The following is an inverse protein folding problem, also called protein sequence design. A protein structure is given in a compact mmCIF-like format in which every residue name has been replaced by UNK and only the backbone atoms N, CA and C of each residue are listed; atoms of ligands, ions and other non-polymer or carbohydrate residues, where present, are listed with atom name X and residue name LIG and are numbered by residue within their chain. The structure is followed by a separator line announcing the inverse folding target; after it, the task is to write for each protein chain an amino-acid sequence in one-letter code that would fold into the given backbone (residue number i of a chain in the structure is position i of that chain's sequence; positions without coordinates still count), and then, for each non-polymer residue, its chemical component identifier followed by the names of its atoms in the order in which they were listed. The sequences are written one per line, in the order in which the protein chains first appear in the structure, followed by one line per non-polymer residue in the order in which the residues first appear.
data_IF_944322915304
#
_entry.id   IF_944322915304
#
_cell.length_a   1.000
_cell.length_b   1.000
_cell.length_c   1.000
_cell.angle_alpha   90.00
_cell.angle_beta   90.00
_cell.angle_gamma   90.00
#
_symmetry.space_group_name_H-M   'P 1'
#
loop_
_entity.id
_entity.type
_entity.pdbx_description
1 polymer ?
#
# COMPACT_ATOMS: atom_id res chain seq x y z
N UNK A 1 1.78 0.68 3.55
CA UNK A 1 1.67 0.33 4.21
C UNK A 1 1.85 0.65 5.74
N UNK A 2 0.70 0.64 7.22
CA UNK A 2 1.01 1.36 8.08
C UNK A 2 2.65 0.74 8.73
N UNK A 3 2.98 1.63 8.98
CA UNK A 3 4.83 1.47 9.46
C UNK A 3 4.61 2.52 10.79
N UNK A 4 5.77 2.03 11.52
CA UNK A 4 6.23 3.83 12.75
C UNK A 4 6.46 5.05 12.06
N UNK A 5 7.25 5.00 11.02
CA UNK A 5 7.35 6.07 10.31
C UNK A 5 6.26 6.86 9.34
N UNK A 6 4.74 6.29 8.62
CA UNK A 6 3.63 6.89 8.52
C UNK A 6 2.67 7.42 9.86
N UNK A 7 2.59 6.13 10.89
CA UNK A 7 2.24 6.75 11.77
C UNK A 7 2.52 7.77 12.60
N UNK A 8 4.30 8.04 12.75
CA UNK A 8 4.34 9.08 13.19
C UNK A 8 4.62 10.54 12.18
N UNK A 9 4.22 10.20 11.17
CA UNK A 9 3.84 11.69 10.06
C UNK A 9 2.56 11.62 10.73
N UNK A 10 1.69 10.84 10.31
CA UNK A 10 0.18 10.85 10.55
C UNK A 10 -0.15 11.40 11.96
N UNK A 11 0.71 11.66 13.10
CA UNK A 11 0.86 11.84 14.41
C UNK A 11 1.05 13.50 14.05
N UNK A 12 1.97 13.80 13.50
CA UNK A 12 2.93 15.14 13.13
C UNK A 12 1.86 15.77 12.52
N UNK A 13 0.87 15.62 11.30
CA UNK A 13 0.17 16.20 10.91
C UNK A 13 -0.66 16.45 11.59
N UNK A 14 -1.44 15.65 12.47
CA UNK A 14 -2.41 15.81 13.52
C UNK A 14 -2.34 16.41 14.67
N UNK A 15 -1.33 17.11 14.79
CA UNK A 15 -0.22 17.94 15.92
C UNK A 15 -0.38 19.30 14.74
N UNK A 16 -0.31 19.30 14.01
CA UNK A 16 0.10 20.87 13.00
C UNK A 16 -1.64 21.18 12.74
N UNK A 17 -2.64 20.23 12.33
CA UNK A 17 -4.66 20.74 12.41
C UNK A 17 -4.47 21.19 13.89
N UNK A 18 -4.21 20.38 14.90
CA UNK A 18 -4.22 21.15 15.92
C UNK A 18 -3.52 22.57 16.27
N UNK A 19 -2.24 22.91 15.96
CA UNK A 19 -1.55 24.17 16.67
C UNK A 19 -2.17 25.19 14.75
N UNK A 20 -2.31 24.87 14.28
CA UNK A 20 -2.86 25.73 13.07
C UNK A 20 -4.24 25.16 12.48
N UNK A 21 -4.71 25.32 13.07
CA UNK A 21 -6.58 25.53 13.05
C UNK A 21 -6.64 26.05 11.76
N UNK A 22 -6.84 27.40 10.90
CA UNK A 22 -6.80 28.02 10.18
C UNK A 22 -5.60 27.94 8.95
N UNK A 23 -4.82 26.92 9.29
CA UNK A 23 -3.57 26.39 8.28
C UNK A 23 -2.47 27.17 8.92
N UNK A 24 -0.85 26.39 7.60
CA UNK A 24 0.28 26.88 8.66
C UNK A 24 0.84 28.42 7.95
N UNK A 25 -0.30 29.04 6.91
CA UNK A 25 -0.14 30.43 6.80
C UNK A 25 -0.95 31.49 8.03
N UNK A 26 -1.55 30.74 8.86
CA UNK A 26 -2.15 31.96 9.98
C UNK A 26 -1.57 31.88 11.07
N UNK A 27 -1.74 32.17 12.34
CA UNK A 27 -0.27 32.40 13.80
C UNK A 27 -1.57 30.59 14.50
N UNK A 28 -0.23 30.74 14.89
CA UNK A 28 -0.64 29.69 16.09
C UNK A 28 -1.51 29.72 16.74
N UNK A 29 -2.02 29.12 17.42
CA UNK A 29 -2.92 28.87 18.50
C UNK A 29 -2.35 29.57 20.06
N UNK A 30 -1.57 29.72 19.89
CA UNK A 30 0.09 30.36 21.12
C UNK A 30 0.40 32.11 20.72
N UNK A 31 0.19 32.12 19.20
CA UNK A 31 0.43 33.33 18.28
C UNK A 31 1.90 33.38 18.14
N UNK A 32 3.01 32.36 18.42
CA UNK A 32 4.30 32.62 18.40
C UNK A 32 4.80 31.57 17.54
N UNK A 33 5.49 31.35 16.82
CA UNK A 33 6.21 30.32 15.80
C UNK A 33 6.34 29.12 16.34
N UNK A 34 5.67 27.62 15.76
CA UNK A 34 6.24 26.39 16.47
C UNK A 34 6.26 25.93 15.35
N UNK A 35 7.79 24.63 15.50
CA UNK A 35 8.19 23.63 14.43
C UNK A 35 7.71 22.66 15.10
N UNK A 36 6.99 21.97 14.18
CA UNK A 36 6.70 20.11 14.62
C UNK A 36 7.24 19.46 14.03
N UNK A 37 7.91 18.31 14.38
CA UNK A 37 8.68 17.43 13.80
C UNK A 37 8.53 15.87 14.32
N UNK A 38 9.69 15.13 13.45
CA UNK A 38 9.78 13.81 14.50
C UNK A 38 11.63 13.72 14.64
N UNK A 39 11.69 12.97 15.73
CA UNK A 39 12.97 13.11 16.03
C UNK A 39 13.24 13.68 17.63
N UNK A 40 13.62 14.15 17.89
CA UNK A 40 14.39 14.44 19.17
C UNK A 40 14.99 16.41 18.88
N UNK A 41 14.51 17.12 19.89
CA UNK A 41 15.34 17.98 19.79
C UNK A 41 17.20 18.47 19.63
N UNK A 42 17.32 18.97 18.82
CA UNK A 42 19.04 18.88 18.60
C UNK A 42 19.40 20.46 19.24
N UNK A 43 20.93 20.38 19.13
CA UNK A 43 21.82 21.53 19.61
C UNK A 43 21.12 22.95 19.10
N UNK A 44 21.06 22.39 17.49
CA UNK A 44 20.87 23.61 16.59
C UNK A 44 19.32 23.93 16.77
N UNK A 45 18.30 23.48 16.77
CA UNK A 45 16.97 23.80 17.32
C UNK A 45 17.17 24.39 18.87
N UNK A 46 17.86 24.18 19.65
CA UNK A 46 18.33 24.82 20.88
C UNK A 46 19.02 26.55 20.91
N UNK A 47 20.03 26.17 19.96
CA UNK A 47 21.06 27.64 20.14
C UNK A 47 21.78 27.99 18.82
N UNK A 48 21.12 27.19 17.55
CA UNK A 48 21.35 27.51 16.21
C UNK A 48 21.30 28.92 15.90
N UNK A 49 21.38 29.35 14.66
CA UNK A 49 21.51 30.58 13.87
C UNK A 49 20.13 31.29 14.02
N UNK A 50 18.97 30.15 13.38
CA UNK A 50 17.69 30.84 13.05
C UNK A 50 16.57 30.04 13.54
N UNK A 51 15.50 30.64 14.11
CA UNK A 51 14.04 29.79 14.91
C UNK A 51 14.39 28.87 15.94
N UNK A 52 15.25 29.36 16.94
CA UNK A 52 15.20 28.42 18.30
C UNK A 52 14.67 28.98 19.06
N UNK A 53 14.79 27.51 19.90
CA UNK A 53 14.19 27.73 21.37
C UNK A 53 14.39 28.75 21.98
N UNK A 54 15.30 29.49 22.47
CA UNK A 54 16.03 30.74 23.11
C UNK A 54 15.46 31.60 22.63
N UNK A 55 15.14 31.19 21.34
CA UNK A 55 14.93 33.11 20.77
C UNK A 55 13.34 33.33 20.48
N UNK A 56 12.57 31.81 21.40
CA UNK A 56 11.12 32.16 21.42
C UNK A 56 10.16 31.52 20.53
N UNK A 57 10.74 30.53 19.96
CA UNK A 57 10.19 29.63 19.10
C UNK A 57 9.95 28.11 19.83
N UNK A 58 8.41 27.56 19.65
CA UNK A 58 8.04 26.65 20.60
C UNK A 58 7.95 25.08 19.81
N UNK A 59 8.48 24.03 20.00
CA UNK A 59 8.78 23.00 19.69
C UNK A 59 7.65 21.98 19.85
N UNK A 60 7.52 21.15 19.08
CA UNK A 60 7.15 19.51 19.27
C UNK A 60 7.36 18.67 18.49
N UNK A 61 7.77 17.67 19.50
CA UNK A 61 8.85 16.65 18.71
C UNK A 61 7.78 15.66 18.74
N UNK A 62 7.39 14.54 17.98
CA UNK A 62 7.08 13.44 18.06
C UNK A 62 8.16 12.46 17.93
N UNK A 63 8.14 11.32 18.54
CA UNK A 63 9.22 10.42 18.91
C UNK A 63 8.44 9.14 19.41
N UNK A 64 8.94 7.83 18.59
CA UNK A 64 8.94 6.05 19.39
C UNK A 64 9.46 5.81 20.55
N UNK A 65 8.99 5.56 21.44
CA UNK A 65 9.45 5.23 22.86
C UNK A 65 9.86 3.69 22.59
N UNK A 66 11.72 3.29 22.65
CA UNK A 66 11.94 2.14 23.19
C UNK A 66 11.09 1.48 24.00
N UNK A 67 11.09 0.23 23.77
CA UNK A 67 10.38 -0.73 24.11
C UNK A 67 8.99 -0.72 24.97
N UNK A 68 8.28 0.53 23.90
CA UNK A 68 7.13 0.86 23.53
C UNK A 68 6.31 -0.75 23.03
N UNK A 69 6.78 -1.21 22.32
CA UNK A 69 6.19 -1.89 21.51
C UNK A 69 5.78 -3.32 21.57
N UNK A 70 4.26 -3.69 21.41
CA UNK A 70 3.50 -4.65 21.80
C UNK A 70 3.19 -5.39 20.48
N UNK A 71 3.17 -7.23 20.66
CA UNK A 71 2.60 -7.28 19.60
C UNK A 71 1.29 -7.77 20.48
N UNK A 72 -0.48 -7.17 19.64
CA UNK A 72 -1.25 -8.37 20.06
C UNK A 72 -1.24 -9.05 18.87
N UNK A 73 -1.69 -10.42 19.75
CA UNK A 73 -2.73 -12.05 19.21
C UNK A 73 -3.87 -11.31 18.57
N UNK A 74 -4.06 -11.91 17.41
CA UNK A 74 -5.49 -11.72 16.98
C UNK A 74 -5.94 -13.11 17.39
N UNK A 75 -7.16 -13.57 18.03
CA UNK A 75 -7.81 -14.48 18.83
C UNK A 75 -8.53 -15.38 17.91
N UNK A 76 -8.88 -15.19 16.14
CA UNK A 76 -9.64 -15.57 15.34
C UNK A 76 -8.98 -15.77 13.61
N UNK A 77 -7.63 -15.77 13.76
CA UNK A 77 -6.94 -16.51 12.94
C UNK A 77 -6.74 -15.46 11.80
N UNK A 78 -6.14 -15.51 10.83
CA UNK A 78 -5.98 -14.05 9.68
C UNK A 78 -6.14 -14.46 8.35
N UNK A 79 -7.65 -14.60 8.40
CA UNK A 79 -8.31 -14.52 6.62
C UNK A 79 -7.71 -14.23 5.59
N UNK A 80 -7.40 -14.49 4.75
CA UNK A 80 -7.39 -14.02 3.24
C UNK A 80 -8.58 -13.34 2.71
N UNK A 81 -8.63 -11.92 2.69
CA UNK A 81 -9.98 -10.75 1.99
C UNK A 81 -9.79 -10.46 0.87
N UNK A 82 -10.35 -10.62 0.01
CA UNK A 82 -10.57 -10.05 -1.25
C UNK A 82 -10.88 -8.66 -1.26
N UNK A 83 -10.03 -7.82 -1.77
CA UNK A 83 -10.50 -6.13 -2.03
C UNK A 83 -11.14 -6.12 -3.18
N UNK A 84 -11.84 -4.58 -3.48
CA UNK A 84 -12.17 -4.61 -5.14
C UNK A 84 -11.68 -5.03 -6.34
N UNK A 85 -11.80 -5.56 -7.20
CA UNK A 85 -11.37 -6.10 -8.52
C UNK A 85 -10.69 -5.00 -9.30
N UNK A 86 -9.71 -4.78 -9.51
CA UNK A 86 -8.79 -4.35 -10.20
C UNK A 86 -9.40 -4.83 -11.65
N UNK A 87 -9.96 -3.86 -12.44
CA UNK A 87 -10.57 -4.19 -13.87
C UNK A 87 -8.89 -4.42 -15.10
N UNK A 88 -9.07 -5.37 -16.28
CA UNK A 88 -8.01 -5.05 -16.91
C UNK A 88 -8.06 -3.60 -17.70
N UNK A 89 -6.76 -3.21 -18.02
CA UNK A 89 -7.04 -1.94 -19.31
C UNK A 89 -6.41 -2.78 -20.50
N UNK A 90 -6.35 -3.72 -20.47
CA UNK A 90 -5.73 -4.15 -21.74
C UNK A 90 -7.25 -5.14 -22.33
N UNK A 91 -7.49 -5.48 -23.79
CA UNK A 91 -8.26 -6.41 -24.58
C UNK A 91 -7.76 -6.98 -25.25
N UNK A 92 -8.19 -8.28 -25.92
CA UNK A 92 -7.98 -8.72 -27.29
C UNK A 92 -8.77 -8.97 -27.43
N UNK A 93 -8.58 -8.80 -28.98
CA UNK A 93 -10.10 -9.31 -29.75
C UNK A 93 -9.17 -10.21 -31.10
N UNK A 94 -10.11 -11.77 -31.30
CA UNK A 94 -9.81 -12.64 -32.16
C UNK A 94 -10.31 -13.00 -33.46
N UNK A 95 -9.72 -12.93 -34.26
CA UNK A 95 -10.29 -13.01 -35.93
C UNK A 95 -9.63 -14.21 -36.47
N UNK A 96 -9.92 -15.14 -36.79
CA UNK A 96 -9.58 -16.64 -37.26
C UNK A 96 -8.30 -17.02 -36.55
N UNK A 97 -7.29 -17.06 -37.03
CA UNK A 97 -5.61 -17.24 -36.83
C UNK A 97 -5.02 -16.03 -35.92
N UNK A 98 -5.15 -15.00 -35.85
CA UNK A 98 -4.88 -13.62 -35.10
C UNK A 98 -6.19 -13.36 -34.19
N UNK A 99 -4.90 -13.07 -32.98
CA UNK A 99 -4.81 -12.34 -31.98
C UNK A 99 -4.83 -11.09 -32.25
N UNK A 100 -5.51 -9.48 -31.93
CA UNK A 100 -5.26 -8.15 -31.61
C UNK A 100 -5.22 -7.87 -30.26
N UNK A 101 -3.98 -7.18 -29.87
CA UNK A 101 -3.75 -6.68 -28.08
C UNK A 101 -3.82 -5.22 -28.31
N UNK A 102 -4.94 -4.63 -27.29
CA UNK A 102 -5.28 -3.28 -27.32
C UNK A 102 -4.74 -2.82 -26.05
N UNK A 103 -4.17 -1.54 -25.54
CA UNK A 103 -4.86 -1.02 -24.82
C UNK A 103 -5.39 0.10 -24.54
N UNK A 104 -6.21 0.73 -23.54
CA UNK A 104 -7.24 1.36 -23.07
C UNK A 104 -6.15 2.78 -23.00
N UNK A 105 -6.86 3.75 -23.69
CA UNK A 105 -5.50 5.00 -24.07
C UNK A 105 -5.30 5.50 -22.55
N UNK A 106 -4.40 6.08 -22.24
CA UNK A 106 -4.39 7.33 -21.06
C UNK A 106 -4.12 6.08 -19.65
N UNK A 107 -4.09 4.88 -20.21
CA UNK A 107 -4.17 3.68 -18.68
C UNK A 107 -3.24 3.15 -18.71
N UNK A 108 -2.63 3.10 -17.26
CA UNK A 108 -1.29 2.31 -16.64
C UNK A 108 -2.09 0.43 -17.67
N UNK A 109 -1.22 0.02 -18.13
CA UNK A 109 -1.14 -1.43 -18.72
C UNK A 109 -1.57 -2.45 -17.19
N UNK A 110 -2.49 -3.10 -17.13
CA UNK A 110 -3.11 -4.26 -16.13
C UNK A 110 -3.56 -4.98 -16.53
N UNK A 111 -3.73 -6.29 -15.98
CA UNK A 111 -4.34 -7.46 -16.33
C UNK A 111 -3.70 -8.55 -16.70
N UNK A 112 -4.47 -9.93 -16.60
CA UNK A 112 -4.03 -11.16 -17.34
C UNK A 112 -4.33 -11.38 -19.01
N UNK A 113 -3.78 -11.59 -19.82
CA UNK A 113 -4.39 -11.79 -21.23
C UNK A 113 -4.27 -13.31 -21.74
N UNK A 114 -4.83 -13.94 -22.05
CA UNK A 114 -5.11 -15.56 -22.45
C UNK A 114 -5.36 -15.43 -23.86
N UNK A 115 -4.68 -16.61 -24.69
CA UNK A 115 -5.06 -17.03 -25.54
C UNK A 115 -5.73 -18.49 -25.65
N UNK A 116 -6.42 -18.91 -25.57
CA UNK A 116 -6.96 -20.53 -25.85
C UNK A 116 -7.13 -20.88 -27.85
N UNK A 117 -6.46 -22.49 -27.77
CA UNK A 117 -5.72 -22.41 -29.13
C UNK A 117 -6.80 -24.02 -29.39
N UNK A 118 -7.28 -23.84 -30.08
CA UNK A 118 -7.66 -25.14 -30.68
C UNK A 118 -6.63 -25.30 -32.08
N UNK A 119 -6.24 -26.49 -32.28
CA UNK A 119 -5.51 -27.25 -33.73
C UNK A 119 -5.67 -28.60 -33.57
N UNK A 120 -5.69 -29.02 -35.05
CA UNK A 120 -5.40 -30.48 -35.54
C UNK A 120 -4.02 -31.04 -36.01
N UNK A 121 -3.41 -30.16 -35.32
CA UNK A 121 -1.99 -30.46 -35.93
C UNK A 121 -0.93 -31.17 -34.90
N UNK A 122 0.12 -31.14 -35.46
CA UNK A 122 0.76 -32.10 -34.14
C UNK A 122 1.45 -31.70 -33.37
N UNK A 123 2.17 -30.18 -33.65
CA UNK A 123 3.14 -29.05 -33.26
C UNK A 123 2.29 -28.33 -32.18
N UNK A 124 0.82 -28.19 -32.36
CA UNK A 124 0.04 -27.36 -30.74
C UNK A 124 -0.87 -28.76 -30.45
N UNK A 125 -1.09 -29.24 -28.93
CA UNK A 125 -1.77 -29.95 -28.79
C UNK A 125 -2.94 -29.02 -28.82
N UNK A 126 -4.41 -30.33 -28.99
CA UNK A 126 -5.76 -30.13 -29.15
C UNK A 126 -5.81 -29.22 -27.76
N UNK A 127 -6.81 -28.21 -27.84
CA UNK A 127 -6.74 -27.23 -26.60
C UNK A 127 -5.54 -26.90 -25.62
N UNK A 128 -4.63 -26.01 -26.22
CA UNK A 128 -3.59 -25.25 -25.72
C UNK A 128 -4.11 -24.03 -25.18
N UNK A 129 -3.23 -23.56 -24.30
CA UNK A 129 -3.59 -22.39 -23.62
C UNK A 129 -2.44 -21.28 -23.59
N UNK A 130 -2.55 -20.48 -23.60
CA UNK A 130 -1.05 -19.19 -23.40
C UNK A 130 -2.00 -18.22 -22.29
N UNK A 131 -0.81 -17.65 -21.83
CA UNK A 131 -1.74 -16.69 -20.52
C UNK A 131 0.35 -15.52 -20.69
N UNK A 132 -0.16 -14.41 -20.22
CA UNK A 132 0.95 -13.66 -19.71
C UNK A 132 0.07 -12.66 -18.82
N UNK A 133 0.91 -12.37 -17.62
CA UNK A 133 0.44 -11.24 -16.69
C UNK A 133 1.27 -10.02 -17.13
N UNK A 134 0.50 -8.69 -17.43
CA UNK A 134 0.77 -7.33 -17.87
C UNK A 134 1.02 -6.94 -16.97
N UNK A 135 2.52 -6.38 -17.03
CA UNK A 135 3.77 -5.24 -16.53
C UNK A 135 3.30 -3.65 -16.49
N UNK A 136 3.14 -3.10 -15.89
CA UNK A 136 3.13 -1.40 -15.91
C UNK A 136 3.72 -0.20 -17.08
N UNK A 137 5.25 -1.31 -17.64
CA UNK A 137 5.54 -0.65 -18.59
C UNK A 137 5.26 -1.70 -20.11
N UNK A 138 4.37 -2.38 -19.92
CA UNK A 138 3.95 -3.43 -21.19
C UNK A 138 3.75 -2.26 -22.53
N UNK A 139 3.95 -2.55 -23.26
CA UNK A 139 3.45 -2.06 -24.54
C UNK A 139 2.69 -3.35 -25.06
N UNK A 140 1.48 -2.80 -25.64
CA UNK A 140 0.67 -4.03 -27.11
C UNK A 140 1.32 -4.73 -27.89
N UNK A 141 2.21 -4.47 -28.31
CA UNK A 141 3.50 -5.10 -28.75
C UNK A 141 4.80 -5.83 -28.10
N UNK A 142 4.96 -5.71 -26.84
CA UNK A 142 5.10 -6.03 -25.69
C UNK A 142 4.95 -7.75 -25.45
N UNK A 143 3.33 -7.06 -25.23
CA UNK A 143 2.29 -8.39 -24.92
C UNK A 143 1.78 -9.44 -25.54
N UNK A 144 1.94 -8.92 -27.32
CA UNK A 144 1.89 -9.57 -27.86
C UNK A 144 2.90 -10.47 -28.58
N UNK A 145 3.96 -10.43 -28.31
CA UNK A 145 5.27 -11.13 -28.44
C UNK A 145 5.84 -12.36 -27.30
N UNK A 146 5.21 -11.37 -25.96
CA UNK A 146 5.32 -12.70 -24.91
C UNK A 146 4.43 -13.91 -25.45
N UNK A 147 3.38 -13.52 -25.86
CA UNK A 147 1.95 -14.61 -25.70
C UNK A 147 2.85 -15.47 -27.52
N UNK A 148 3.09 -14.76 -28.18
CA UNK A 148 3.66 -15.63 -29.43
C UNK A 148 4.98 -16.36 -29.41
N UNK A 149 6.14 -16.18 -28.09
CA UNK A 149 6.77 -16.75 -27.75
C UNK A 149 6.58 -18.17 -26.97
N UNK A 150 5.12 -18.40 -26.26
CA UNK A 150 4.95 -19.30 -25.54
C UNK A 150 3.80 -20.35 -26.05
N UNK A 151 4.04 -20.16 -27.55
CA UNK A 151 3.35 -21.02 -28.66
C UNK A 151 3.92 -21.41 -29.71
N UNK A 152 4.06 -22.52 -29.83
CA UNK A 152 5.01 -22.95 -31.17
C UNK A 152 4.77 -22.96 -32.12
N UNK A 153 5.32 -21.87 -32.91
CA UNK A 153 5.68 -21.80 -33.90
C UNK A 153 4.33 -20.45 -34.45
N UNK A 154 4.03 -19.92 -33.64
CA UNK A 154 3.26 -18.48 -33.92
C UNK A 154 4.10 -17.38 -33.79
N UNK A 155 3.55 -16.22 -34.47
CA UNK A 155 4.24 -15.03 -34.62
C UNK A 155 3.56 -14.31 -34.20
N UNK A 156 4.29 -12.57 -33.99
CA UNK A 156 4.12 -11.37 -33.31
C UNK A 156 4.25 -10.34 -34.44
N UNK A 157 3.81 -9.38 -35.10
CA UNK A 157 3.66 -8.39 -35.62
C UNK A 157 3.03 -7.18 -35.17
N UNK A 158 3.58 -6.46 -34.50
CA UNK A 158 3.21 -5.14 -33.87
C UNK A 158 2.29 -5.78 -32.86
N UNK A 159 0.66 -5.12 -32.58
CA UNK A 159 -0.08 -6.09 -31.36
C UNK A 159 -0.56 -6.97 -32.18
N UNK A 160 -0.16 -7.94 -32.96
CA UNK A 160 -1.01 -9.04 -33.67
C UNK A 160 -0.25 -9.99 -33.41
N UNK A 161 -0.31 -10.73 -32.78
CA UNK A 161 -0.22 -12.60 -32.29
C UNK A 161 -0.65 -13.51 -33.83
N UNK A 162 -0.20 -13.71 -34.29
CA UNK A 162 -0.97 -14.75 -35.63
C UNK A 162 -0.13 -16.57 -35.31
N UNK A 163 -0.99 -17.34 -35.23
CA UNK A 163 -1.29 -18.97 -34.95
C UNK A 163 -1.34 -19.69 -36.29
N UNK A 164 -0.50 -19.76 -37.21
CA UNK A 164 -0.78 -20.40 -38.34
C UNK A 164 -1.23 -22.08 -38.44
N UNK A 165 -1.24 -22.58 -37.20
CA UNK A 165 -1.66 -23.90 -36.99
C UNK A 165 -3.17 -23.98 -36.41
N UNK A 166 -3.54 -22.30 -35.60
CA UNK A 166 -4.91 -22.55 -34.70
C UNK A 166 -5.86 -23.01 -36.02
N UNK A 167 -6.99 -23.73 -35.96
CA UNK A 167 -8.01 -23.93 -36.51
C UNK A 167 -9.23 -23.12 -35.78
N UNK A 168 -9.01 -23.12 -34.37
CA UNK A 168 -10.07 -21.73 -33.98
C UNK A 168 -8.94 -21.10 -32.89
N UNK A 169 -9.17 -19.61 -32.38
CA UNK A 169 -8.60 -18.81 -31.73
C UNK A 169 -9.75 -18.01 -30.73
N UNK A 170 -9.52 -18.07 -29.79
CA UNK A 170 -10.30 -17.09 -28.46
C UNK A 170 -9.46 -16.30 -27.34
N UNK A 171 -9.69 -15.59 -27.77
CA UNK A 171 -8.94 -14.24 -26.65
C UNK A 171 -9.98 -14.38 -25.30
N UNK A 172 -9.71 -14.07 -23.89
CA UNK A 172 -10.01 -14.13 -22.86
C UNK A 172 -8.84 -12.56 -21.57
N UNK A 173 -9.48 -11.64 -21.17
CA UNK A 173 -9.17 -10.70 -20.82
C UNK A 173 -9.64 -11.46 -19.52
N UNK A 174 -8.71 -11.23 -18.38
CA UNK A 174 -9.31 -10.92 -16.66
C UNK A 174 -8.46 -9.81 -15.90
N UNK A 175 -9.13 -9.39 -15.10
CA UNK A 175 -8.64 -8.51 -14.11
C UNK A 175 -7.69 -9.22 -13.04
N UNK A 176 -7.26 -8.77 -11.92
CA UNK A 176 -6.80 -9.00 -10.86
C UNK A 176 -7.78 -8.44 -9.56
N UNK A 177 -7.69 -9.32 -8.85
CA UNK A 177 -7.98 -8.88 -7.19
C UNK A 177 -7.14 -9.36 -6.48
N UNK A 178 -6.66 -7.93 -5.71
CA UNK A 178 -5.63 -7.92 -4.60
C UNK A 178 -6.26 -8.62 -3.39
N UNK A 179 -5.43 -9.75 -3.18
CA UNK A 179 -5.98 -10.60 -1.48
C UNK A 179 -5.25 -9.83 -0.24
N UNK A 180 -5.99 -9.24 0.62
CA UNK A 180 -5.16 -8.67 2.15
C UNK A 180 -5.36 -9.90 3.23
N UNK A 181 -4.58 -10.04 4.03
CA UNK A 181 -4.98 -10.67 5.34
C UNK A 181 -3.87 -9.69 6.18
N UNK A 182 -4.41 -9.25 7.42
CA UNK A 182 -3.47 -9.09 8.41
C UNK A 182 -2.50 -9.77 8.73
N UNK A 183 -0.95 -9.00 9.01
CA UNK A 183 0.27 -9.95 8.87
C UNK A 183 0.82 -9.59 10.20
N UNK A 184 0.38 -8.87 10.76
CA UNK A 184 0.34 -8.62 12.49
C UNK A 184 -0.55 -7.49 12.78
N UNK A 185 -1.36 -7.63 13.77
CA UNK A 185 -1.40 -6.34 14.91
C UNK A 185 -0.73 -6.18 15.80
N UNK A 186 -0.28 -4.93 15.89
CA UNK A 186 0.86 -3.64 16.73
C UNK A 186 0.63 -3.24 17.54
N UNK A 187 1.14 -2.72 18.75
CA UNK A 187 1.17 -1.54 19.56
C UNK A 187 2.72 -0.41 19.89
N UNK A 188 2.37 0.09 19.49
CA UNK A 188 3.64 1.30 19.51
C UNK A 188 3.62 2.57 20.12
N UNK A 189 4.17 2.84 21.47
CA UNK A 189 4.28 4.10 22.12
C UNK A 189 4.93 4.87 21.66
N UNK A 190 4.10 6.36 21.48
CA UNK A 190 4.83 7.02 20.95
C UNK A 190 4.65 8.33 22.42
N UNK A 191 5.72 9.35 22.15
CA UNK A 191 5.78 10.64 23.21
C UNK A 191 5.76 11.87 21.83
N UNK A 192 5.12 12.56 22.46
CA UNK A 192 4.71 14.00 21.98
C UNK A 192 5.32 14.87 22.69
N UNK A 193 6.13 15.68 22.88
CA UNK A 193 6.94 16.88 23.42
C UNK A 193 6.67 17.79 22.97
N UNK A 194 6.14 18.74 23.91
CA UNK A 194 5.99 19.74 24.32
C UNK A 194 7.27 20.54 24.29
N UNK A 195 8.32 21.22 23.67
CA UNK A 195 9.06 22.67 24.31
C UNK A 195 8.89 23.84 24.51
N UNK A 196 8.84 24.38 25.31
CA UNK A 196 8.94 26.44 24.96
C UNK A 196 10.01 26.60 25.71
N UNK A 197 10.16 27.90 25.60
CA UNK A 197 10.92 29.13 26.62
C UNK A 197 10.27 29.44 27.96
N UNK A 198 8.69 29.54 27.63
CA UNK A 198 7.99 30.12 28.42
C UNK A 198 6.92 28.94 29.33
N UNK A 199 6.39 28.93 30.34
CA UNK A 199 5.63 28.07 31.21
C UNK A 199 4.37 28.51 30.44
N UNK A 200 3.77 29.45 30.24
CA UNK A 200 2.28 30.02 29.60
C UNK A 200 2.49 29.43 28.33
N UNK A 201 3.66 29.72 27.33
CA UNK A 201 3.06 29.18 25.90
C UNK A 201 2.95 27.68 25.99
N UNK A 202 3.91 27.28 26.97
CA UNK A 202 4.51 25.26 27.12
C UNK A 202 2.76 25.44 27.67
N UNK A 203 1.97 25.67 28.24
CA UNK A 203 0.45 25.21 28.91
C UNK A 203 -0.36 25.70 27.94
N UNK A 204 -0.36 26.61 27.08
CA UNK A 204 -1.26 26.63 26.27
C UNK A 204 -1.21 26.21 24.94
N UNK A 205 0.43 25.34 24.72
CA UNK A 205 0.32 24.10 23.84
C UNK A 205 0.11 23.14 24.06
N UNK A 206 0.31 23.04 25.38
CA UNK A 206 0.13 21.31 26.27
C UNK A 206 -1.61 21.27 26.11
N UNK A 207 -2.32 22.14 26.59
CA UNK A 207 -3.93 22.53 26.65
C UNK A 207 -4.69 22.18 25.00
N UNK A 208 -3.75 22.93 24.18
CA UNK A 208 -4.19 23.17 22.89
C UNK A 208 -4.21 21.56 22.07
N UNK A 209 -3.27 20.60 22.47
CA UNK A 209 -2.96 19.44 22.21
C UNK A 209 -3.50 18.24 22.69
N UNK A 210 -4.07 18.63 24.50
CA UNK A 210 -4.67 17.57 24.90
C UNK A 210 -6.39 17.50 24.60
N UNK A 211 -6.78 18.93 24.27
CA UNK A 211 -8.18 19.18 23.89
C UNK A 211 -8.57 18.81 22.86
N UNK A 212 -7.46 18.98 21.75
CA UNK A 212 -7.94 18.40 20.24
C UNK A 212 -7.82 16.86 19.87
N UNK A 213 -6.47 16.48 20.79
CA UNK A 213 -6.61 14.84 20.74
C UNK A 213 -8.14 14.27 21.96
N UNK A 214 -8.31 14.85 22.84
CA UNK A 214 -9.36 13.90 23.57
C UNK A 214 -10.55 13.67 23.12
N UNK A 215 -11.00 13.60 21.60
CA UNK A 215 -11.94 13.26 21.13
C UNK A 215 -11.51 12.30 19.54
N UNK A 216 -9.94 11.99 19.59
CA UNK A 216 -9.49 11.54 18.54
C UNK A 216 -8.86 10.33 19.09
N UNK A 217 -10.00 9.37 18.59
CA UNK A 217 -9.74 7.83 18.94
C UNK A 217 -8.96 7.28 17.37
N UNK A 218 -8.99 7.86 16.34
CA UNK A 218 -8.97 6.98 15.05
C UNK A 218 -8.18 7.99 14.25
N UNK A 219 -6.88 7.73 13.49
CA UNK A 219 -6.04 8.68 12.68
C UNK A 219 -5.85 7.40 11.30
N UNK A 220 -6.10 8.44 10.56
CA UNK A 220 -5.76 7.44 8.98
C UNK A 220 -4.45 8.27 8.63
N UNK A 221 -3.58 6.78 8.26
CA UNK A 221 -1.98 7.80 7.41
C UNK A 221 -2.22 7.82 5.88
N UNK A 222 -1.04 8.35 5.64
CA UNK A 222 -1.35 9.54 4.37
C UNK A 222 -1.40 7.82 3.21
N UNK A 223 -1.35 6.25 3.55
CA UNK A 223 -1.31 5.57 2.33
C UNK A 223 -2.75 4.67 2.85
N UNK A 224 -3.85 5.78 3.50
CA UNK A 224 -5.41 4.99 4.11
C UNK A 224 -5.85 4.19 4.73
N UNK A 225 -4.60 4.11 5.52
CA UNK A 225 -4.42 2.47 7.09
C UNK A 225 -4.74 3.26 8.06
N UNK A 226 -5.71 3.00 8.41
CA UNK A 226 -6.35 3.49 10.09
C UNK A 226 -6.04 3.18 11.06
N UNK A 227 -5.53 3.94 12.04
CA UNK A 227 -5.09 3.13 13.59
C UNK A 227 -5.68 3.95 14.58
N UNK A 228 -6.03 3.14 15.61
CA UNK A 228 -6.23 3.42 16.93
C UNK A 228 -4.98 4.62 17.27
N UNK A 229 -5.64 5.68 18.15
CA UNK A 229 -4.57 6.49 19.26
C UNK A 229 -5.58 6.42 20.47
N UNK A 230 -4.76 6.39 21.32
CA UNK A 230 -5.33 6.36 22.91
C UNK A 230 -3.81 7.26 23.54
N UNK A 231 -4.61 8.06 24.05
CA UNK A 231 -3.84 8.79 25.61
C UNK A 231 -3.68 8.16 26.98
N UNK A 232 -2.08 7.69 27.22
CA UNK A 232 -1.62 7.18 28.02
C UNK A 232 -0.81 8.20 28.57
N UNK A 233 -1.43 9.17 29.27
CA UNK A 233 -1.03 10.56 30.31
C UNK A 233 -0.16 11.57 29.91
N UNK A 234 -0.16 12.39 30.42
CA UNK A 234 0.72 13.68 30.08
C UNK A 234 1.13 14.03 31.69
N UNK A 235 2.65 14.74 31.73
CA UNK A 235 3.19 15.18 32.87
C UNK A 235 3.83 16.52 32.82
N UNK A 236 4.18 17.22 33.63
CA UNK A 236 5.14 18.57 33.17
C UNK A 236 6.67 18.12 33.44
N UNK A 237 7.75 18.41 32.94
CA UNK A 237 9.19 18.07 33.20
C UNK A 237 9.69 19.52 33.13
N UNK A 238 10.00 20.18 34.22
CA UNK A 238 10.57 21.58 34.06
C UNK A 238 12.09 21.58 34.97
N UNK A 239 12.75 20.27 34.95
CA UNK A 239 14.10 19.56 35.18
C UNK A 239 15.43 20.90 34.58
N UNK A 240 15.15 21.18 33.52
CA UNK A 240 15.62 22.13 33.05
C UNK A 240 15.43 23.45 33.43
N UNK A 241 14.40 23.40 33.88
CA UNK A 241 13.79 25.08 33.90
C UNK A 241 15.15 26.42 34.52
N UNK A 242 16.66 26.03 34.82
CA UNK A 242 17.58 26.63 35.33
C UNK A 242 18.33 27.06 33.75
N UNK A 243 17.72 25.95 32.81
CA UNK A 243 18.24 26.47 31.38
C UNK A 243 17.23 27.48 30.38
N UNK A 244 15.92 27.84 31.17
CA UNK A 244 14.99 28.41 30.57
C UNK A 244 14.14 27.43 29.76
N UNK A 245 14.27 26.16 29.73
CA UNK A 245 13.58 25.10 28.86
C UNK A 245 12.78 24.61 29.81
N UNK A 246 11.06 24.58 29.30
CA UNK A 246 10.08 23.93 29.88
C UNK A 246 9.34 22.96 29.26
N UNK A 247 9.06 21.80 29.13
CA UNK A 247 8.55 20.84 28.42
C UNK A 247 7.45 20.14 29.13
N UNK A 248 6.28 19.32 28.22
CA UNK A 248 4.95 18.82 28.79
C UNK A 248 4.89 17.48 27.57
N UNK A 249 5.92 16.45 28.34
CA UNK A 249 5.11 15.37 27.54
C UNK A 249 4.00 14.71 27.49
N UNK A 250 3.48 13.92 26.36
CA UNK A 250 2.13 13.38 26.14
C UNK A 250 2.62 11.78 25.56
N UNK A 251 2.14 10.92 26.32
CA UNK A 251 2.19 9.46 26.11
C UNK A 251 0.83 9.19 25.00
N UNK A 252 1.07 8.54 23.72
CA UNK A 252 0.24 8.39 23.14
C UNK A 252 0.74 6.65 22.29
N UNK A 253 -0.64 5.46 22.67
CA UNK A 253 -0.05 4.29 22.32
C UNK A 253 -0.97 4.17 20.88
N UNK A 254 -0.39 3.88 20.29
CA UNK A 254 -1.11 3.56 18.41
C UNK A 254 -0.85 1.83 18.26
N UNK A 255 -2.27 1.50 17.95
CA UNK A 255 -2.75 0.43 17.70
C UNK A 255 -2.79 0.35 16.14
N UNK A 256 -2.05 -0.96 15.58
CA UNK A 256 -2.04 -0.51 13.69
C UNK A 256 -1.61 -1.87 13.23
N UNK A 257 -2.44 -2.27 12.33
CA UNK A 257 -2.75 -3.64 11.78
C UNK A 257 -1.40 -3.50 10.12
N UNK A 258 -0.63 -4.08 10.10
CA UNK A 258 0.57 -4.09 9.34
C UNK A 258 -0.52 -5.41 8.19
N UNK A 259 -0.59 -5.02 7.15
CA UNK A 259 -0.96 -6.14 5.76
C UNK A 259 -0.06 -6.70 4.70
N UNK A 260 -0.49 -7.93 4.69
CA UNK A 260 0.10 -8.65 3.72
C UNK A 260 -0.74 -8.78 2.35
N UNK A 261 0.34 -8.34 1.13
CA UNK A 261 -0.79 -8.09 -0.10
C UNK A 261 -0.31 -9.23 -1.27
N UNK A 262 -1.28 -9.85 -1.62
CA UNK A 262 -1.09 -10.74 -2.78
C UNK A 262 -2.07 -10.61 -3.75
N UNK A 263 -1.78 -10.46 -5.46
CA UNK A 263 -2.23 -10.84 -6.07
C UNK A 263 -3.30 -12.25 -6.64
N UNK A 264 -4.62 -12.29 -6.52
CA UNK A 264 -5.28 -12.73 -7.05
C UNK A 264 -5.53 -13.16 -8.61
N UNK A 265 -4.81 -13.78 -9.13
CA UNK A 265 -5.46 -13.50 -11.13
C UNK A 265 -6.61 -14.40 -10.82
N UNK A 266 -7.62 -13.50 -12.02
CA UNK A 266 -8.86 -14.02 -12.03
C UNK A 266 -8.37 -15.21 -13.28
N UNK A 267 -9.27 -16.03 -12.96
CA UNK A 267 -9.17 -17.98 -13.52
C UNK A 267 -9.85 -17.10 -15.16
N UNK A 268 -8.64 -17.48 -16.22
CA UNK A 268 -9.36 -17.09 -17.34
C UNK A 268 -9.76 -18.32 -18.56
N UNK A 269 -9.67 -19.66 -18.08
CA UNK A 269 -9.61 -20.71 -18.72
C UNK A 269 -9.42 -22.13 -17.48
N UNK A 270 -10.32 -23.04 -17.70
CA UNK A 270 -10.41 -23.87 -17.04
C UNK A 270 -10.25 -25.23 -17.50
N UNK A 271 -9.74 -26.36 -16.82
CA UNK A 271 -9.30 -27.35 -16.36
C UNK A 271 -9.79 -28.79 -15.51
N UNK A 272 -10.59 -29.82 -15.88
CA UNK A 272 -11.21 -30.36 -14.98
C UNK A 272 -10.69 -31.76 -15.95
N UNK A 273 -10.23 -31.97 -14.59
CA UNK A 273 -9.53 -33.79 -14.48
C UNK A 273 -10.52 -34.90 -13.55
N UNK A 274 -11.49 -36.31 -14.33
CA UNK A 274 -12.12 -36.52 -13.74
C UNK A 274 -11.61 -38.19 -13.91
N UNK A 275 -11.19 -38.49 -12.58
CA UNK A 275 -10.81 -39.61 -12.39
C UNK A 275 -11.51 -40.39 -12.08
N UNK A 276 -12.09 -41.73 -13.20
CA UNK A 276 -13.26 -42.68 -13.07
C UNK A 276 -12.82 -43.65 -12.18
N UNK A 277 -13.17 -44.85 -12.04
CA UNK A 277 -12.88 -46.45 -11.76
C UNK A 277 -12.17 -46.91 -12.30
N UNK A 278 -11.26 -47.30 -12.05
CA UNK A 278 -9.81 -48.64 -12.72
C UNK A 278 -9.33 -47.42 -13.78
N UNK A 279 -8.35 -46.82 -13.37
CA UNK A 279 -7.32 -45.67 -13.41
C UNK A 279 -7.51 -45.03 -14.70
N UNK A 280 -8.81 -45.16 -15.26
CA UNK A 280 -9.05 -44.31 -16.20
C UNK A 280 -9.54 -42.53 -15.85
N UNK A 281 -8.31 -41.97 -16.51
CA UNK A 281 -8.49 -40.17 -16.13
C UNK A 281 -9.04 -39.58 -17.22
N UNK A 282 -10.00 -38.89 -17.36
CA UNK A 282 -10.88 -38.22 -18.41
C UNK A 282 -10.34 -36.39 -18.23
N UNK A 283 -9.36 -35.99 -19.21
CA UNK A 283 -8.83 -34.52 -19.05
C UNK A 283 -10.13 -33.78 -20.00
N UNK A 284 -10.97 -33.06 -19.02
CA UNK A 284 -11.90 -32.35 -19.91
C UNK A 284 -11.53 -30.95 -19.55
N UNK A 285 -11.07 -30.06 -21.17
CA UNK A 285 -11.38 -28.79 -20.51
C UNK A 285 -9.64 -28.20 -21.21
N UNK A 286 -9.14 -26.98 -20.92
CA UNK A 286 -8.41 -26.45 -21.35
C UNK A 286 -6.50 -26.94 -21.08
N UNK A 287 -5.51 -27.28 -22.07
CA UNK A 287 -4.48 -27.47 -21.24
C UNK A 287 -3.10 -26.76 -21.55
N UNK A 288 -2.45 -26.53 -20.63
CA UNK A 288 -1.34 -25.32 -20.70
C UNK A 288 -0.51 -25.95 -21.91
N UNK A 289 0.39 -25.20 -22.83
CA UNK A 289 1.59 -25.36 -23.32
C UNK A 289 2.53 -26.00 -22.79
N UNK A 290 2.85 -27.06 -22.32
CA UNK A 290 4.19 -27.51 -22.01
C UNK A 290 4.91 -26.99 -22.54
N UNK A 291 5.96 -25.91 -21.99
CA UNK A 291 7.19 -25.00 -22.17
C UNK A 291 7.95 -26.55 -22.97
N UNK A 292 8.60 -26.61 -23.90
CA UNK A 292 9.74 -27.21 -24.38
C UNK A 292 10.59 -26.57 -23.85
N UNK A 293 11.50 -27.22 -23.00
CA UNK A 293 13.00 -26.43 -22.51
C UNK A 293 14.30 -26.35 -23.31
#
# INVERSE_FOLDING_TARGET
MADIVSISRAIVEQMEAIVYPSGKGAASVTGRPTKIFRGWLTQDDYAGADCTLNRGVDFITVMDLQGGWRRIDEPLGRPWRQEDTIPATVSITTEGSTATVTLQDDAIPAGIVGLRIRSDGTTIPYRSVAAYAVQATDTATTIAAALAAQIPGATSSGSAVTVPGATDLSGAVGGYAPAVRTARRQQQLFQVTVWSASTKARDALGTALDNGMAFIDWLTDANGSTFQIESRGNWNNDAAQNSGIFMRPFRFIATYDTDARENMAQMLFGTEVFSLPGDRTITTGDGPLLAVS
#
